data_IF_622665252184
#
_entry.id   IF_622665252184
#
_cell.length_a   1.000
_cell.length_b   1.000
_cell.length_c   1.000
_cell.angle_alpha   90.00
_cell.angle_beta   90.00
_cell.angle_gamma   90.00
#
_symmetry.space_group_name_H-M   'P 1'
#
loop_
_entity.id
_entity.type
_entity.pdbx_description
1 polymer ?
#
# COMPACT_ATOMS: atom_id res chain seq x y z
N UNK A 1 -25.58 -28.52 -9.12
CA UNK A 1 -26.08 -27.36 -9.48
C UNK A 1 -25.01 -26.83 -10.49
N UNK A 2 -25.81 -27.50 -11.89
CA UNK A 2 -24.53 -27.44 -13.05
C UNK A 2 -23.90 -26.10 -13.03
N UNK A 3 -22.87 -26.14 -13.55
CA UNK A 3 -21.75 -24.92 -13.34
C UNK A 3 -22.19 -23.79 -14.49
N UNK A 4 -23.05 -24.38 -15.77
CA UNK A 4 -23.27 -23.30 -16.72
C UNK A 4 -24.87 -22.39 -15.97
N UNK A 5 -25.22 -22.81 -14.73
CA UNK A 5 -26.56 -22.70 -14.07
C UNK A 5 -26.59 -21.56 -13.28
N UNK A 6 -24.64 -21.42 -13.02
CA UNK A 6 -24.55 -20.12 -12.10
C UNK A 6 -23.58 -19.49 -12.69
N UNK A 7 -23.39 -19.66 -14.31
CA UNK A 7 -22.82 -18.78 -15.07
C UNK A 7 -24.27 -17.64 -15.47
N UNK A 8 -25.06 -18.34 -15.94
CA UNK A 8 -26.58 -17.94 -16.60
C UNK A 8 -26.95 -17.05 -15.35
N UNK A 9 -27.24 -17.54 -14.41
CA UNK A 9 -27.78 -16.83 -13.05
C UNK A 9 -27.11 -15.48 -13.00
N UNK A 10 -25.73 -15.72 -12.95
CA UNK A 10 -24.51 -14.54 -12.57
C UNK A 10 -24.78 -13.72 -13.46
N UNK A 11 -24.63 -14.23 -14.87
CA UNK A 11 -24.53 -12.76 -15.95
C UNK A 11 -26.34 -12.61 -15.94
N UNK A 12 -27.49 -13.04 -15.75
CA UNK A 12 -28.36 -12.30 -15.50
C UNK A 12 -28.55 -11.42 -14.12
N UNK A 13 -27.81 -11.55 -13.04
CA UNK A 13 -28.12 -10.41 -11.84
C UNK A 13 -26.66 -9.42 -11.97
N UNK A 14 -25.97 -9.80 -13.56
CA UNK A 14 -24.99 -8.73 -13.57
C UNK A 14 -25.77 -7.80 -14.83
N UNK A 15 -26.46 -8.74 -15.45
CA UNK A 15 -26.79 -7.81 -16.87
C UNK A 15 -27.59 -6.45 -16.52
N UNK A 16 -28.00 -6.36 -15.51
CA UNK A 16 -28.39 -4.59 -14.89
C UNK A 16 -27.88 -3.84 -14.30
N UNK A 17 -26.84 -4.78 -13.56
CA UNK A 17 -25.72 -3.67 -12.95
C UNK A 17 -25.22 -3.09 -13.58
N UNK A 18 -24.99 -1.68 -14.03
CA UNK A 18 -24.01 -1.18 -15.19
C UNK A 18 -22.20 -1.07 -14.32
N UNK A 19 -21.74 -1.85 -15.27
CA UNK A 19 -20.14 -1.93 -15.26
C UNK A 19 -19.52 -0.88 -14.68
N UNK A 20 -19.08 -0.63 -13.12
CA UNK A 20 -19.05 0.24 -12.81
C UNK A 20 -17.10 0.88 -13.50
N UNK A 21 -17.30 1.75 -14.30
CA UNK A 21 -16.18 2.54 -14.87
C UNK A 21 -14.89 2.22 -13.98
N UNK A 22 -13.84 2.48 -14.53
CA UNK A 22 -12.54 2.33 -13.20
C UNK A 22 -12.06 3.34 -12.48
N UNK A 23 -12.94 4.68 -12.65
CA UNK A 23 -12.79 5.59 -11.31
C UNK A 23 -14.28 5.59 -10.99
N UNK A 24 -15.15 4.96 -11.32
CA UNK A 24 -16.17 4.82 -9.93
C UNK A 24 -15.84 3.78 -8.94
N UNK A 25 -14.67 3.09 -9.04
CA UNK A 25 -13.97 2.17 -8.24
C UNK A 25 -13.12 2.68 -6.95
N UNK A 26 -13.18 2.32 -6.18
CA UNK A 26 -11.87 2.41 -4.92
C UNK A 26 -10.71 2.43 -5.43
N UNK A 27 -10.06 3.85 -5.24
CA UNK A 27 -7.90 3.43 -5.60
C UNK A 27 -7.62 2.00 -5.22
N UNK A 28 -7.72 1.01 -4.36
CA UNK A 28 -7.55 -0.02 -3.89
C UNK A 28 -7.90 -1.16 -4.94
N UNK A 29 -9.63 -0.58 -5.42
CA UNK A 29 -9.99 -1.60 -6.21
C UNK A 29 -9.12 -1.31 -7.60
N UNK A 30 -9.35 -0.37 -7.98
CA UNK A 30 -8.96 0.06 -9.10
C UNK A 30 -7.42 -0.45 -9.58
N UNK A 31 -6.47 -0.29 -8.55
CA UNK A 31 -5.24 -0.53 -8.33
C UNK A 31 -5.12 -2.32 -8.66
N UNK A 32 -6.19 -2.86 -7.81
CA UNK A 32 -6.11 -4.25 -8.42
C UNK A 32 -6.65 -5.05 -9.82
N UNK A 33 -7.26 -4.04 -10.25
CA UNK A 33 -7.78 -4.52 -11.38
C UNK A 33 -6.74 -3.85 -12.56
N UNK A 34 -6.13 -2.93 -12.42
CA UNK A 34 -4.95 -2.65 -13.19
C UNK A 34 -4.12 -3.67 -13.24
N UNK A 35 -3.41 -3.85 -11.87
CA UNK A 35 -2.74 -5.34 -11.99
C UNK A 35 -3.19 -6.48 -12.58
N UNK A 36 -4.14 -6.94 -12.15
CA UNK A 36 -5.20 -7.95 -12.87
C UNK A 36 -5.20 -8.03 -14.66
N UNK A 37 -5.58 -6.92 -14.83
CA UNK A 37 -5.36 -6.18 -16.70
C UNK A 37 -3.85 -6.54 -17.16
N UNK A 38 -2.68 -6.76 -16.71
CA UNK A 38 -1.47 -7.10 -16.97
C UNK A 38 -0.82 -8.48 -17.43
N UNK A 39 -1.79 -9.37 -16.50
CA UNK A 39 -1.55 -11.14 -16.57
C UNK A 39 -3.15 -11.44 -17.78
N UNK A 40 -2.59 -11.85 -18.91
CA UNK A 40 -3.75 -12.56 -19.61
C UNK A 40 -4.02 -13.34 -19.09
N UNK A 41 -5.36 -13.23 -18.09
CA UNK A 41 -6.02 -14.54 -17.11
C UNK A 41 -6.44 -15.79 -18.28
N UNK A 42 -6.39 -17.13 -18.11
CA UNK A 42 -7.22 -18.04 -18.26
C UNK A 42 -8.94 -17.31 -17.98
N UNK A 43 -9.49 -18.11 -18.50
CA UNK A 43 -10.92 -17.49 -18.67
C UNK A 43 -11.36 -17.92 -17.42
N UNK A 44 -10.90 -18.66 -16.36
CA UNK A 44 -11.70 -19.04 -15.38
C UNK A 44 -10.70 -18.07 -13.67
N UNK A 45 -10.00 -17.24 -14.15
CA UNK A 45 -9.39 -16.73 -13.43
C UNK A 45 -10.03 -15.12 -13.37
N UNK A 46 -10.58 -14.71 -14.75
CA UNK A 46 -11.34 -13.45 -14.68
C UNK A 46 -12.54 -13.94 -14.09
N UNK A 47 -13.28 -14.76 -14.60
CA UNK A 47 -14.78 -15.00 -13.49
C UNK A 47 -14.83 -15.30 -12.39
N UNK A 48 -13.70 -15.46 -11.58
CA UNK A 48 -13.44 -15.89 -9.88
C UNK A 48 -13.39 -14.35 -9.55
N UNK A 49 -12.86 -13.65 -10.42
CA UNK A 49 -12.47 -12.25 -9.82
C UNK A 49 -13.69 -11.32 -9.79
N UNK A 50 -14.36 -11.38 -11.16
CA UNK A 50 -15.85 -10.98 -11.46
C UNK A 50 -16.67 -11.67 -10.52
N UNK A 51 -16.91 -12.86 -10.05
CA UNK A 51 -17.59 -13.08 -9.28
C UNK A 51 -17.53 -12.67 -7.56
N UNK A 52 -16.12 -12.62 -7.24
CA UNK A 52 -15.55 -11.86 -5.45
C UNK A 52 -16.32 -10.17 -5.96
N UNK A 53 -15.79 -9.77 -6.92
CA UNK A 53 -16.21 -8.33 -6.89
C UNK A 53 -17.73 -8.10 -7.19
N UNK A 54 -18.81 -8.95 -7.34
CA UNK A 54 -19.98 -8.58 -7.92
C UNK A 54 -20.48 -9.60 -6.60
N UNK A 55 -20.22 -10.17 -5.76
CA UNK A 55 -20.66 -10.73 -4.27
C UNK A 55 -20.24 -9.57 -3.86
N UNK A 56 -19.21 -8.96 -3.32
CA UNK A 56 -19.13 -8.07 -2.87
C UNK A 56 -19.33 -6.96 -2.77
N UNK A 57 -20.29 -6.59 -4.34
CA UNK A 57 -20.94 -5.76 -4.80
C UNK A 57 -22.83 -5.76 -4.17
N UNK A 58 -23.22 -7.09 -4.44
CA UNK A 58 -23.93 -7.56 -3.92
C UNK A 58 -24.38 -7.70 -2.57
N UNK A 59 -23.65 -7.73 -1.89
CA UNK A 59 -23.41 -8.20 -0.15
C UNK A 59 -23.55 -6.62 0.13
N UNK A 60 -23.00 -5.66 -0.44
CA UNK A 60 -23.19 -3.91 -0.19
C UNK A 60 -24.77 -3.49 -0.52
N UNK A 61 -24.99 -3.69 -1.30
CA UNK A 61 -26.68 -3.44 -1.79
C UNK A 61 -27.61 -3.79 -0.75
N UNK A 62 -27.80 -4.86 0.26
CA UNK A 62 -28.80 -5.16 0.95
C UNK A 62 -28.74 -4.32 2.20
N UNK A 63 -29.82 -3.38 2.35
CA UNK A 63 -30.32 -2.22 3.19
C UNK A 63 -30.14 -3.07 4.17
N UNK A 64 -29.30 -2.12 5.58
CA UNK A 64 -29.13 -2.69 7.08
C UNK A 64 -27.76 -3.39 6.85
N UNK A 65 -27.18 -4.29 6.05
CA UNK A 65 -25.87 -4.92 5.87
C UNK A 65 -24.80 -3.86 5.74
N UNK A 66 -25.06 -2.97 5.26
CA UNK A 66 -23.89 -1.81 5.39
C UNK A 66 -24.03 -0.64 6.29
N UNK A 67 -25.22 -0.78 6.92
CA UNK A 67 -24.76 -0.03 8.15
C UNK A 67 -24.15 -0.82 9.52
N UNK A 68 -24.29 -2.06 9.20
CA UNK A 68 -23.68 -3.46 10.30
C UNK A 68 -22.10 -3.33 9.81
N UNK A 69 -21.46 -3.53 8.30
CA UNK A 69 -20.32 -2.94 7.99
C UNK A 69 -19.84 -2.03 8.09
N UNK A 70 -20.58 -0.51 8.01
CA UNK A 70 -19.85 0.85 7.99
C UNK A 70 -19.52 1.01 9.66
N UNK A 71 -20.96 0.55 10.87
CA UNK A 71 -20.28 1.12 11.70
C UNK A 71 -18.80 -0.10 12.63
N UNK A 72 -18.61 -1.44 11.50
CA UNK A 72 -17.36 -2.48 12.19
C UNK A 72 -16.64 -1.99 11.50
N UNK A 73 -16.38 -1.47 9.94
CA UNK A 73 -15.02 -0.99 9.60
C UNK A 73 -14.70 0.49 9.57
N UNK A 74 -15.20 1.54 10.58
CA UNK A 74 -15.35 2.36 11.18
C UNK A 74 -13.59 2.48 11.91
N UNK A 75 -13.52 1.38 12.43
CA UNK A 75 -12.80 1.35 13.39
C UNK A 75 -11.20 0.03 13.13
N UNK A 76 -10.23 1.28 12.55
CA UNK A 76 -8.98 0.39 12.09
C UNK A 76 -8.11 -0.35 13.25
N UNK A 77 -7.87 -1.22 13.08
CA UNK A 77 -6.99 -1.96 14.78
C UNK A 77 -5.62 -2.48 14.14
N UNK A 78 -4.61 -1.59 14.50
CA UNK A 78 -3.34 -2.44 14.13
C UNK A 78 -3.18 -2.71 15.81
N UNK A 79 -2.88 -4.11 15.09
CA UNK A 79 -2.00 -5.02 16.63
C UNK A 79 -0.78 -5.72 16.19
N UNK A 80 0.05 -5.19 16.86
CA UNK A 80 1.18 -6.31 16.91
C UNK A 80 1.22 -7.18 17.61
N UNK A 81 1.21 -8.32 16.66
CA UNK A 81 1.60 -9.55 17.01
C UNK A 81 2.64 -10.04 17.53
N UNK A 82 3.05 -11.16 18.50
CA UNK A 82 4.48 -12.08 18.48
C UNK A 82 3.70 -13.56 18.42
N UNK A 83 4.61 -14.40 17.76
CA UNK A 83 4.38 -15.87 17.73
C UNK A 83 5.67 -16.54 18.14
N UNK A 84 5.71 -17.40 18.57
CA UNK A 84 6.79 -17.75 19.60
C UNK A 84 6.68 -19.47 19.18
N UNK A 85 7.46 -20.06 18.29
CA UNK A 85 7.61 -21.45 18.03
C UNK A 85 8.97 -22.34 18.12
N UNK A 86 9.33 -23.33 19.19
CA UNK A 86 10.55 -23.85 19.61
C UNK A 86 11.38 -22.22 19.99
N UNK A 87 10.86 -22.31 20.59
CA UNK A 87 11.99 -20.65 21.39
C UNK A 87 12.21 -19.79 20.44
N UNK A 88 11.74 -19.35 19.33
CA UNK A 88 12.02 -18.78 18.21
C UNK A 88 10.56 -17.59 18.19
N UNK A 89 10.86 -16.44 18.08
CA UNK A 89 9.89 -15.11 18.39
C UNK A 89 9.86 -14.40 16.94
N UNK A 90 8.59 -14.64 16.31
CA UNK A 90 8.17 -13.88 14.90
C UNK A 90 7.25 -12.89 15.52
N UNK A 91 7.54 -11.78 14.97
CA UNK A 91 6.69 -10.24 15.23
C UNK A 91 6.37 -10.25 13.89
N UNK A 92 4.89 -9.59 13.95
CA UNK A 92 4.21 -8.83 12.63
C UNK A 92 3.20 -7.64 13.29
N UNK A 93 2.43 -6.98 12.18
CA UNK A 93 1.88 -6.46 12.10
C UNK A 93 0.57 -6.46 11.18
N UNK A 94 -0.71 -7.03 12.31
CA UNK A 94 -2.06 -6.72 11.40
C UNK A 94 -2.36 -5.75 11.47
N UNK A 95 -3.21 -5.07 10.25
CA UNK A 95 -4.21 -3.72 10.07
C UNK A 95 -4.90 -4.14 10.03
N UNK A 96 -6.39 -4.91 10.59
CA UNK A 96 -7.22 -5.38 10.63
C UNK A 96 -8.19 -4.73 10.10
N UNK A 97 -8.63 -4.35 8.64
CA UNK A 97 -10.13 -4.94 8.37
C UNK A 97 -10.78 -6.48 7.95
N UNK A 98 -11.85 -6.35 8.72
CA UNK A 98 -12.88 -7.62 8.91
C UNK A 98 -12.45 -8.86 7.76
N UNK A 99 -11.63 -9.94 7.45
CA UNK A 99 -11.39 -10.78 6.69
C UNK A 99 -10.00 -10.45 6.47
N UNK A 100 -9.39 -9.65 6.74
CA UNK A 100 -7.71 -9.60 6.94
C UNK A 100 -7.05 -10.73 7.40
N UNK A 101 -5.80 -11.49 6.27
CA UNK A 101 -5.96 -12.75 6.63
C UNK A 101 -3.90 -12.80 6.02
N UNK A 102 -3.08 -13.28 7.56
CA UNK A 102 -1.91 -13.16 7.08
C UNK A 102 -1.15 -14.27 7.66
N UNK A 103 -0.20 -14.78 6.40
CA UNK A 103 0.42 -16.00 6.94
C UNK A 103 1.71 -16.10 7.63
N UNK A 104 2.10 -16.25 8.82
CA UNK A 104 3.03 -16.79 8.95
C UNK A 104 4.00 -18.20 8.83
N UNK A 105 5.06 -18.29 8.54
CA UNK A 105 6.04 -19.13 8.34
C UNK A 105 6.73 -19.25 9.81
N UNK A 106 6.80 -20.19 10.63
CA UNK A 106 7.16 -20.61 12.03
C UNK A 106 7.74 -22.15 12.02
N UNK A 107 9.20 -22.59 11.30
CA UNK A 107 9.81 -23.65 11.22
C UNK A 107 9.02 -24.08 9.75
N UNK A 108 8.48 -25.59 10.69
CA UNK A 108 7.62 -26.46 9.49
C UNK A 108 5.98 -26.36 9.59
N UNK A 109 5.55 -25.24 10.50
CA UNK A 109 4.20 -24.94 11.00
C UNK A 109 4.05 -23.95 9.91
N UNK A 110 2.29 -23.78 9.32
CA UNK A 110 2.28 -22.11 9.27
C UNK A 110 0.95 -22.07 10.29
N UNK A 111 1.14 -20.51 9.98
CA UNK A 111 -0.15 -20.15 10.75
C UNK A 111 -0.60 -18.86 10.18
N UNK A 112 -1.92 -19.18 9.66
CA UNK A 112 -2.95 -17.83 9.57
C UNK A 112 -3.80 -17.52 10.35
N UNK A 113 -3.23 -16.46 10.35
CA UNK A 113 -3.69 -15.27 11.73
C UNK A 113 -5.02 -14.78 10.68
N UNK A 114 -6.44 -14.59 10.96
CA UNK A 114 -7.50 -14.01 10.53
C UNK A 114 -8.41 -13.33 11.44
N UNK A 115 -8.79 -11.94 11.37
CA UNK A 115 -9.61 -11.01 11.88
C UNK A 115 -10.91 -11.39 11.43
N UNK A 116 -11.11 -12.19 12.22
CA UNK A 116 -13.16 -12.66 11.83
C UNK A 116 -13.99 -11.52 12.46
N UNK A 117 -13.65 -10.71 13.36
CA UNK A 117 -14.80 -9.58 13.55
C UNK A 117 -14.00 -8.30 14.47
N UNK A 118 -14.47 -7.15 14.29
CA UNK A 118 -13.11 -6.15 15.16
C UNK A 118 -14.67 -5.08 15.54
N UNK A 119 -15.00 -5.29 17.16
CA UNK A 119 -16.02 -4.25 17.53
C UNK A 119 -15.18 -3.32 18.49
N UNK A 120 -16.33 -2.76 19.01
CA UNK A 120 -15.77 -1.06 19.72
C UNK A 120 -14.89 -1.86 21.03
N UNK A 121 -15.04 -3.43 21.95
CA UNK A 121 -14.64 -3.32 22.91
C UNK A 121 -13.63 -4.30 22.72
N UNK A 122 -13.78 -5.12 21.86
CA UNK A 122 -13.22 -6.52 21.29
C UNK A 122 -12.85 -6.93 20.11
N UNK A 123 -11.56 -7.86 19.62
CA UNK A 123 -11.48 -8.12 18.91
C UNK A 123 -11.40 -9.70 18.79
N UNK A 124 -12.30 -10.11 18.04
CA UNK A 124 -11.93 -11.98 17.16
C UNK A 124 -10.89 -12.34 16.09
N UNK A 125 -10.24 -12.97 16.71
CA UNK A 125 -9.25 -13.48 15.91
C UNK A 125 -9.49 -15.20 15.50
N UNK A 126 -9.11 -15.88 14.50
CA UNK A 126 -9.20 -17.04 14.58
C UNK A 126 -7.83 -16.97 13.87
N UNK A 127 -7.22 -18.53 14.32
CA UNK A 127 -5.81 -18.69 13.77
C UNK A 127 -6.10 -20.23 13.10
N UNK A 128 -6.04 -20.15 12.58
CA UNK A 128 -5.60 -21.43 11.18
C UNK A 128 -4.05 -22.03 10.98
N UNK A 129 -4.07 -23.04 11.54
CA UNK A 129 -2.45 -23.66 12.33
C UNK A 129 -2.40 -24.48 11.25
N UNK A 130 -1.36 -24.96 10.12
CA UNK A 130 -1.60 -25.96 8.99
C UNK A 130 -0.12 -26.93 9.25
N UNK A 131 0.08 -28.18 9.08
CA UNK A 131 1.31 -28.89 8.65
C UNK A 131 2.07 -28.67 7.12
N UNK A 132 3.20 -29.07 7.51
CA UNK A 132 3.87 -28.69 6.69
C UNK A 132 3.50 -28.72 5.36
N UNK A 133 2.59 -29.91 4.72
CA UNK A 133 2.17 -30.24 3.68
C UNK A 133 0.86 -29.61 3.58
N UNK A 134 0.60 -28.35 4.67
CA UNK A 134 -1.16 -27.37 4.57
C UNK A 134 -2.30 -28.41 5.35
N UNK A 135 -1.93 -29.33 5.94
CA UNK A 135 -2.89 -30.11 6.54
C UNK A 135 -3.46 -29.50 7.97
N UNK A 136 -4.91 -28.83 7.73
CA UNK A 136 -5.60 -27.92 9.47
C UNK A 136 -5.04 -28.99 10.27
N UNK A 137 -4.27 -28.16 11.21
CA UNK A 137 -4.40 -29.25 12.63
C UNK A 137 -4.74 -28.43 13.79
N UNK A 138 -4.94 -27.46 13.69
CA UNK A 138 -5.83 -26.14 14.70
C UNK A 138 -6.49 -25.12 14.16
N UNK A 139 -7.34 -24.97 14.68
CA UNK A 139 -8.27 -23.33 14.49
C UNK A 139 -9.18 -22.87 15.75
N UNK A 140 -8.36 -22.29 16.68
CA UNK A 140 -8.80 -21.60 17.88
C UNK A 140 -9.04 -19.57 17.43
N UNK A 141 -10.61 -20.03 18.31
CA UNK A 141 -10.58 -18.73 17.56
C UNK A 141 -10.44 -17.52 19.18
N UNK A 142 -10.32 -16.85 19.50
CA UNK A 142 -10.01 -15.97 20.30
C UNK A 142 -10.73 -14.73 20.55
N UNK A 143 -10.97 -13.95 21.57
CA UNK A 143 -11.88 -12.57 21.63
C UNK A 143 -10.89 -11.97 22.73
N UNK A 144 -10.58 -11.06 22.37
CA UNK A 144 -9.89 -10.61 22.79
C UNK A 144 -10.37 -8.47 23.45
N UNK A 145 -10.44 -7.90 24.24
CA UNK A 145 -10.95 -6.72 25.15
C UNK A 145 -9.33 -5.83 24.31
N UNK A 146 -10.37 -4.64 23.35
CA UNK A 146 -9.11 -3.54 22.87
C UNK A 146 -8.41 -2.95 23.85
N UNK A 147 -7.15 -2.66 23.87
CA UNK A 147 -6.07 -3.01 24.52
C UNK A 147 -5.25 -3.86 25.59
N UNK A 148 -6.09 -5.18 25.86
CA UNK A 148 -5.60 -6.03 26.80
C UNK A 148 -4.77 -7.51 25.66
N UNK A 149 -3.46 -7.44 25.84
CA UNK A 149 -2.83 -8.41 25.86
C UNK A 149 -4.09 -10.08 25.16
N UNK A 150 -3.65 -10.56 24.38
CA UNK A 150 -4.29 -11.91 23.99
C UNK A 150 -3.55 -12.52 23.93
N UNK A 151 -2.99 -13.91 24.29
CA UNK A 151 -2.54 -14.77 24.90
C UNK A 151 -3.47 -16.14 24.77
N UNK A 152 -2.52 -17.15 23.65
CA UNK A 152 -2.95 -18.42 23.29
C UNK A 152 -1.92 -19.12 23.45
N UNK A 153 -1.45 -20.18 24.33
CA UNK A 153 -0.33 -21.61 24.37
C UNK A 153 -1.47 -22.80 23.15
N UNK A 154 -0.79 -23.15 22.50
CA UNK A 154 -1.33 -23.99 22.00
C UNK A 154 -0.45 -25.40 21.59
N UNK A 155 -0.78 -26.04 21.90
CA UNK A 155 0.21 -27.53 22.68
C UNK A 155 -0.26 -28.77 21.41
N UNK A 156 0.86 -29.05 20.78
CA UNK A 156 1.01 -30.76 19.72
C UNK A 156 0.44 -31.15 20.79
N UNK A 157 -0.22 -32.40 20.38
CA UNK A 157 -0.85 -33.30 21.40
C UNK A 157 0.17 -34.50 21.26
N UNK A 158 0.94 -34.10 20.67
CA UNK A 158 2.23 -34.93 20.73
C UNK A 158 3.65 -34.81 21.51
N UNK A 159 3.46 -33.70 22.62
CA UNK A 159 4.36 -33.17 23.81
C UNK A 159 5.50 -32.23 22.90
N UNK A 160 5.40 -31.59 21.42
CA UNK A 160 6.37 -31.32 21.38
C UNK A 160 6.00 -29.98 20.83
N UNK A 161 7.09 -28.89 21.20
CA UNK A 161 7.29 -26.97 21.33
C UNK A 161 5.87 -26.58 21.25
N UNK A 162 5.88 -25.84 22.13
CA UNK A 162 4.64 -25.11 22.92
C UNK A 162 4.10 -24.01 21.28
N UNK A 163 3.21 -23.77 20.92
CA UNK A 163 2.79 -22.36 20.25
C UNK A 163 2.77 -21.41 21.12
N UNK A 164 2.87 -20.43 20.93
CA UNK A 164 2.53 -18.93 21.88
C UNK A 164 2.33 -18.31 20.58
N UNK A 165 0.79 -17.65 20.97
CA UNK A 165 -0.24 -16.61 19.94
C UNK A 165 -0.33 -15.03 20.85
N UNK A 166 0.29 -14.11 21.07
CA UNK A 166 0.44 -12.77 21.39
C UNK A 166 0.11 -11.93 20.60
N UNK A 167 -1.08 -11.17 21.01
CA UNK A 167 -1.70 -9.95 20.46
C UNK A 167 -2.28 -9.18 21.14
N UNK A 168 -1.67 -7.25 21.00
CA UNK A 168 -2.33 -6.20 21.89
C UNK A 168 -3.23 -5.78 20.67
N UNK A 169 -4.14 -5.82 20.65
CA UNK A 169 -5.22 -5.12 19.76
C UNK A 169 -5.52 -3.79 20.05
N UNK A 170 -5.11 -2.54 19.51
CA UNK A 170 -5.01 -1.18 19.70
C UNK A 170 -5.63 -1.04 18.83
N UNK A 171 -6.35 0.52 19.33
CA UNK A 171 -7.35 1.33 18.05
C UNK A 171 -6.15 2.17 17.71
N UNK A 172 -5.95 2.34 16.43
CA UNK A 172 -5.10 3.66 15.98
C UNK A 172 -5.78 4.75 15.56
N UNK A 173 -5.79 5.94 16.45
CA UNK A 173 -6.58 7.33 16.11
C UNK A 173 -6.13 7.51 14.32
N UNK A 174 -7.02 8.02 13.73
CA UNK A 174 -7.16 8.09 12.28
C UNK A 174 -5.91 8.96 11.85
N UNK A 175 -5.17 9.82 12.77
CA UNK A 175 -3.59 10.82 12.22
C UNK A 175 -2.66 9.31 12.00
N UNK A 176 -3.15 8.59 13.01
CA UNK A 176 -1.93 7.31 13.64
C UNK A 176 -1.50 6.27 12.77
N UNK A 177 -2.34 6.39 11.35
CA UNK A 177 -2.38 5.39 10.28
C UNK A 177 -1.49 5.55 9.45
N UNK A 178 -0.38 4.72 10.27
CA UNK A 178 0.19 3.92 8.73
C UNK A 178 -0.36 2.60 8.37
N UNK A 179 -1.26 2.85 8.10
CA UNK A 179 -1.36 1.90 7.04
C UNK A 179 -0.54 2.30 6.28
N UNK A 180 0.23 1.59 6.21
CA UNK A 180 1.71 1.44 5.01
C UNK A 180 1.10 1.44 3.68
N UNK A 181 0.47 2.40 2.89
CA UNK A 181 -0.08 3.10 1.81
C UNK A 181 1.39 3.39 1.29
N UNK A 182 1.76 2.38 0.46
CA UNK A 182 2.48 2.43 -0.74
C UNK A 182 2.48 3.90 -0.90
N UNK A 183 3.28 5.20 -0.83
CA UNK A 183 3.15 6.33 -1.20
C UNK A 183 4.00 6.65 -2.30
N UNK A 184 3.59 7.37 -3.01
CA UNK A 184 4.26 7.65 -4.49
C UNK A 184 5.96 8.66 -3.26
N UNK A 185 6.69 8.56 -4.80
CA UNK A 185 7.81 9.31 -4.40
C UNK A 185 7.45 11.56 -4.25
N UNK A 186 7.95 11.95 -3.71
CA UNK A 186 7.72 12.94 -3.15
C UNK A 186 7.81 13.49 -4.54
N UNK A 187 8.32 13.74 -5.53
CA UNK A 187 8.16 14.16 -6.77
C UNK A 187 6.74 13.65 -7.45
N UNK A 188 6.92 12.71 -7.63
CA UNK A 188 5.49 11.98 -8.14
C UNK A 188 4.49 12.57 -7.42
N UNK A 189 4.27 12.31 -6.35
CA UNK A 189 3.24 12.63 -5.22
C UNK A 189 2.73 13.98 -5.48
N UNK A 190 3.82 15.12 -5.42
CA UNK A 190 3.51 16.82 -6.04
C UNK A 190 2.57 16.55 -7.09
N UNK A 191 3.11 16.25 -8.25
CA UNK A 191 2.69 16.04 -9.45
C UNK A 191 1.59 15.53 -10.23
N UNK A 192 1.10 14.53 -9.28
CA UNK A 192 -0.30 14.06 -8.91
C UNK A 192 -1.31 15.34 -7.89
N UNK A 193 -0.83 15.83 -7.23
CA UNK A 193 -0.96 16.50 -6.59
C UNK A 193 -1.75 17.87 -7.03
N UNK A 194 -0.87 18.30 -7.87
CA UNK A 194 -0.55 19.82 -8.60
C UNK A 194 -1.54 19.63 -9.87
N UNK A 195 -1.77 18.18 -10.66
CA UNK A 195 -2.99 17.66 -11.53
C UNK A 195 -4.35 17.79 -10.74
N UNK A 196 -4.19 17.21 -9.66
CA UNK A 196 -5.83 17.27 -9.07
C UNK A 196 -6.28 18.29 -8.34
N UNK A 197 -5.24 19.53 -8.32
CA UNK A 197 -5.43 20.76 -7.94
C UNK A 197 -6.63 21.09 -9.45
N UNK A 198 -5.85 21.19 -10.49
CA UNK A 198 -6.53 21.74 -11.96
C UNK A 198 -7.92 21.05 -11.69
N UNK A 199 -8.11 20.59 -11.68
CA UNK A 199 -9.54 20.07 -11.60
C UNK A 199 -10.47 19.44 -10.60
N UNK A 200 -10.49 20.43 -9.35
CA UNK A 200 -10.69 19.81 -7.65
C UNK A 200 -11.93 20.34 -7.76
N UNK A 201 -13.29 21.30 -8.55
CA UNK A 201 -14.36 21.16 -8.88
C UNK A 201 -14.87 20.68 -9.88
N UNK A 202 -14.32 19.74 -10.86
CA UNK A 202 -14.70 18.68 -11.39
C UNK A 202 -14.92 17.52 -10.61
N UNK A 203 -13.91 17.15 -9.82
CA UNK A 203 -13.86 16.14 -8.92
C UNK A 203 -14.87 15.60 -7.87
N UNK A 204 -15.03 17.81 -7.32
CA UNK A 204 -16.13 17.77 -6.47
C UNK A 204 -17.43 17.54 -6.89
N UNK A 205 -17.46 18.32 -7.72
CA UNK A 205 -19.36 18.05 -8.29
C UNK A 205 -19.34 16.28 -8.65
N UNK A 206 -18.46 15.65 -9.17
CA UNK A 206 -18.55 14.02 -9.59
C UNK A 206 -18.90 13.64 -8.73
N UNK A 207 -17.98 13.80 -7.38
CA UNK A 207 -18.19 12.68 -5.90
C UNK A 207 -19.57 13.25 -5.18
N UNK A 208 -20.01 14.73 -5.41
CA UNK A 208 -21.16 15.16 -4.54
C UNK A 208 -22.25 14.77 -5.07
N UNK A 209 -22.26 14.24 -6.68
CA UNK A 209 -23.39 13.92 -7.35
C UNK A 209 -23.96 12.85 -7.25
N UNK A 210 -22.39 11.50 -7.27
CA UNK A 210 -22.91 10.37 -6.27
C UNK A 210 -23.37 10.06 -4.85
N UNK A 211 -23.24 11.01 -4.23
CA UNK A 211 -23.56 11.18 -2.39
C UNK A 211 -24.86 11.74 -2.77
N UNK A 212 -25.47 12.84 -3.12
CA UNK A 212 -26.64 13.57 -2.75
C UNK A 212 -27.56 12.93 -3.65
N UNK A 213 -27.20 12.35 -5.03
CA UNK A 213 -28.42 12.01 -6.22
C UNK A 213 -28.45 10.92 -6.37
N UNK A 214 -27.24 9.82 -6.88
CA UNK A 214 -27.01 8.37 -6.99
C UNK A 214 -26.96 7.38 -5.67
N UNK A 215 -26.79 8.27 -4.38
CA UNK A 215 -26.72 7.76 -3.32
C UNK A 215 -26.08 6.12 -3.25
N UNK A 216 -25.09 6.22 -4.09
CA UNK A 216 -24.65 5.18 -4.29
C UNK A 216 -23.10 4.95 -3.41
N UNK A 217 -22.86 6.18 -2.90
CA UNK A 217 -21.72 5.95 -1.83
C UNK A 217 -22.18 7.60 -0.40
N UNK A 218 -21.56 7.06 0.40
CA UNK A 218 -22.01 8.07 1.51
C UNK A 218 -20.79 9.24 1.76
N UNK A 219 -21.67 10.07 2.41
CA UNK A 219 -20.13 11.21 2.75
C UNK A 219 -19.03 10.63 3.33
N UNK A 220 -19.29 9.84 4.81
CA UNK A 220 -18.85 9.40 5.64
C UNK A 220 -17.86 8.25 4.86
N UNK A 221 -18.44 6.92 4.10
CA UNK A 221 -17.24 6.54 3.36
C UNK A 221 -16.23 6.75 2.36
N UNK A 222 -16.56 7.96 1.81
CA UNK A 222 -16.19 8.96 0.58
C UNK A 222 -14.62 9.52 1.24
N UNK A 223 -14.72 10.07 2.44
CA UNK A 223 -14.10 11.23 3.58
C UNK A 223 -12.85 9.78 3.94
N UNK A 224 -13.78 8.80 4.50
CA UNK A 224 -12.91 7.71 5.16
C UNK A 224 -11.75 7.16 4.14
N UNK A 225 -12.18 7.21 2.66
CA UNK A 225 -11.06 6.49 2.10
C UNK A 225 -10.27 7.25 1.06
N UNK A 226 -10.26 8.92 1.20
CA UNK A 226 -10.12 9.61 0.62
C UNK A 226 -8.77 9.80 1.07
N UNK A 227 -7.91 9.33 2.18
CA UNK A 227 -6.63 9.22 3.03
C UNK A 227 -6.16 8.52 1.84
N UNK A 228 -6.44 7.53 1.34
CA UNK A 228 -5.77 6.17 0.43
C UNK A 228 -5.45 7.35 -0.96
N UNK A 229 -5.87 8.21 -1.13
CA UNK A 229 -5.81 9.24 -2.70
C UNK A 229 -4.15 9.72 -2.43
N UNK A 230 -3.48 9.50 -3.80
CA UNK A 230 -2.25 9.86 -3.37
C UNK A 230 -2.68 11.77 -4.20
N UNK A 231 -2.95 12.75 -3.13
CA UNK A 231 -3.28 13.78 -2.77
C UNK A 231 -2.48 14.10 -1.71
N UNK A 232 -1.68 15.55 -1.41
CA UNK A 232 -0.95 16.19 -0.42
C UNK A 232 -2.45 16.34 0.37
N UNK A 233 -2.15 16.14 1.84
CA UNK A 233 -3.71 16.31 3.15
C UNK A 233 -4.08 17.74 2.99
N UNK A 234 -3.25 18.82 2.16
CA UNK A 234 -3.97 20.13 2.29
C UNK A 234 -5.15 20.26 1.13
N UNK A 235 -5.03 19.32 -0.47
CA UNK A 235 -5.49 19.36 -1.50
C UNK A 235 -6.75 18.44 -0.86
N UNK A 236 -6.79 17.57 -0.10
CA UNK A 236 -7.59 16.63 0.14
C UNK A 236 -8.94 17.17 0.89
N UNK A 237 -8.33 18.12 1.96
CA UNK A 237 -9.31 18.69 2.66
C UNK A 237 -9.93 19.25 2.05
N UNK A 238 -9.70 20.20 1.28
CA UNK A 238 -9.83 21.40 0.31
C UNK A 238 -11.28 20.89 -0.72
N UNK A 239 -10.70 19.14 -0.86
CA UNK A 239 -12.07 18.35 -1.69
C UNK A 239 -13.17 18.01 -0.73
N UNK A 240 -12.79 17.39 -0.03
CA UNK A 240 -13.33 17.00 1.17
C UNK A 240 -14.61 18.15 1.83
N UNK A 241 -14.03 19.43 1.55
CA UNK A 241 -14.97 20.79 1.71
C UNK A 241 -15.49 21.02 1.47
N UNK A 242 -15.44 21.41 -0.67
CA UNK A 242 -16.07 21.29 -1.81
C UNK A 242 -17.54 20.37 -1.64
N UNK A 243 -17.00 19.21 -2.06
CA UNK A 243 -17.69 18.03 -1.52
C UNK A 243 -18.54 18.15 -0.68
N UNK A 244 -18.89 18.53 0.32
CA UNK A 244 -19.41 18.89 1.62
C UNK A 244 -20.69 20.07 1.28
N UNK A 245 -19.90 21.21 0.97
CA UNK A 245 -20.92 22.46 0.19
C UNK A 245 -21.46 22.35 -0.77
N UNK A 246 -21.38 21.16 -1.82
CA UNK A 246 -22.35 21.11 -2.98
C UNK A 246 -22.95 19.90 -2.37
N UNK A 247 -22.59 19.14 -1.39
CA UNK A 247 -24.08 18.06 -1.09
C UNK A 247 -25.19 18.71 -0.13
N UNK A 248 -24.41 19.92 0.92
CA UNK A 248 -25.34 20.71 2.11
C UNK A 248 -26.04 21.62 1.10
N UNK A 249 -25.78 22.42 -0.13
CA UNK A 249 -26.54 23.24 -0.79
C UNK A 249 -27.25 22.80 -1.31
N UNK A 250 -27.18 21.67 -2.41
CA UNK A 250 -28.49 20.65 -2.60
C UNK A 250 -27.62 21.16 -4.34
N UNK A 251 -26.63 21.51 -4.44
CA UNK A 251 -25.90 21.70 -5.81
C UNK A 251 -25.41 20.81 -6.72
N UNK A 252 -25.50 19.34 -6.19
CA UNK A 252 -24.80 18.51 -6.89
C UNK A 252 -25.66 18.23 -7.87
N UNK A 253 -25.01 18.04 -9.10
CA UNK A 253 -25.66 17.39 -10.20
C UNK A 253 -24.64 16.48 -11.51
N UNK A 254 -25.35 15.86 -12.32
CA UNK A 254 -23.94 15.26 -13.07
C UNK A 254 -23.33 16.13 -13.85
N UNK A 255 -21.87 15.75 -13.82
CA UNK A 255 -20.92 15.94 -15.09
C UNK A 255 -21.86 16.78 -15.87
N UNK A 256 -21.39 18.05 -17.02
CA UNK A 256 -21.55 17.66 -18.51
C UNK A 256 -20.75 17.30 -19.69
N UNK A 257 -20.38 17.11 -20.74
CA UNK A 257 -19.64 17.06 -21.60
C UNK A 257 -18.68 17.04 -21.21
N UNK A 258 -18.31 18.47 -21.09
CA UNK A 258 -16.73 19.11 -21.02
C UNK A 258 -16.25 18.63 -19.74
N UNK A 259 -16.73 18.75 -18.65
CA UNK A 259 -16.39 17.81 -16.92
C UNK A 259 -15.81 17.19 -17.35
N UNK A 260 -16.72 15.88 -18.35
CA UNK A 260 -16.63 14.36 -17.99
C UNK A 260 -15.29 14.41 -19.10
N UNK A 261 -15.00 15.04 -19.86
CA UNK A 261 -13.83 15.22 -20.71
C UNK A 261 -12.75 15.16 -19.83
N UNK A 262 -12.62 16.57 -19.27
CA UNK A 262 -11.89 17.27 -18.14
C UNK A 262 -11.60 16.25 -16.85
N UNK A 263 -12.18 15.58 -16.77
CA UNK A 263 -12.19 14.56 -15.76
C UNK A 263 -11.22 13.01 -16.53
N UNK A 264 -11.43 12.62 -17.53
CA UNK A 264 -11.18 11.62 -18.16
C UNK A 264 -9.24 12.36 -18.55
N UNK A 265 -9.29 13.20 -19.03
CA UNK A 265 -8.10 13.85 -19.30
C UNK A 265 -7.00 13.58 -18.12
N UNK A 266 -7.39 14.40 -16.86
CA UNK A 266 -7.10 14.10 -15.61
C UNK A 266 -6.39 12.67 -15.11
N UNK A 267 -7.72 11.24 -15.39
CA UNK A 267 -7.33 10.11 -14.75
C UNK A 267 -6.40 9.77 -15.61
N UNK A 268 -6.15 10.31 -17.18
CA UNK A 268 -5.16 9.83 -18.07
C UNK A 268 -3.52 10.31 -17.60
N UNK A 269 -3.65 11.32 -17.19
CA UNK A 269 -2.36 11.79 -16.68
C UNK A 269 -2.02 11.60 -15.44
N UNK A 270 -2.55 11.33 -14.28
CA UNK A 270 -2.74 10.45 -13.49
C UNK A 270 -2.20 9.57 -13.24
N UNK A 271 -2.61 8.50 -14.76
CA UNK A 271 -2.27 7.24 -14.86
C UNK A 271 -1.25 6.75 -15.35
N UNK A 272 -0.63 8.03 -16.05
CA UNK A 272 0.36 8.01 -16.95
C UNK A 272 1.76 8.38 -16.13
N UNK A 273 1.58 9.28 -14.62
CA UNK A 273 2.62 9.12 -13.34
C UNK A 273 2.47 7.96 -12.82
N UNK A 274 1.88 7.27 -12.39
CA UNK A 274 1.45 6.57 -11.58
C UNK A 274 1.79 4.94 -11.94
N UNK A 275 1.32 4.84 -13.08
CA UNK A 275 1.56 3.18 -13.79
C UNK A 275 2.76 2.77 -13.27
N UNK A 276 4.06 3.31 -13.94
CA UNK A 276 5.16 2.99 -13.95
C UNK A 276 5.79 3.04 -12.58
N UNK A 277 5.18 4.15 -11.43
CA UNK A 277 6.48 4.02 -10.48
C UNK A 277 6.22 3.52 -8.74
N UNK A 278 7.19 3.04 -8.67
CA UNK A 278 7.00 2.06 -7.30
C UNK A 278 7.01 2.90 -6.11
N UNK A 279 5.44 2.89 -5.66
CA UNK A 279 4.97 2.41 -4.45
C UNK A 279 6.12 2.15 -3.22
N UNK A 280 6.27 3.50 -2.36
CA UNK A 280 6.88 2.92 -1.11
C UNK A 280 6.49 2.71 -0.27
N UNK A 281 6.70 2.05 1.28
CA UNK A 281 6.36 2.41 2.21
C UNK A 281 6.87 3.25 3.16
N UNK A 282 6.25 4.23 4.06
CA UNK A 282 6.55 5.29 4.86
C UNK A 282 8.08 4.89 5.38
N UNK A 283 7.81 3.53 5.88
CA UNK A 283 9.00 2.89 6.38
C UNK A 283 10.13 3.16 5.61
N UNK A 284 9.88 2.65 4.28
CA UNK A 284 11.22 2.36 3.58
C UNK A 284 12.16 3.97 3.16
N UNK A 285 10.74 4.46 2.72
CA UNK A 285 11.03 6.33 2.84
C UNK A 285 11.86 6.77 3.63
N UNK A 286 11.81 6.37 4.98
CA UNK A 286 12.67 6.89 6.15
C UNK A 286 14.03 6.46 5.92
N UNK A 287 13.86 4.89 5.81
CA UNK A 287 15.10 4.44 6.08
C UNK A 287 15.60 4.46 4.71
N UNK A 288 15.21 5.78 3.36
CA UNK A 288 16.26 5.55 2.41
C UNK A 288 16.50 7.35 2.86
N UNK A 289 15.51 8.07 3.34
CA UNK A 289 16.27 9.24 3.48
C UNK A 289 17.66 9.15 4.93
N UNK A 290 17.52 8.18 5.81
CA UNK A 290 18.23 7.88 6.29
C UNK A 290 19.61 7.39 6.38
N UNK A 291 19.44 6.70 5.08
CA UNK A 291 20.82 6.54 4.24
C UNK A 291 21.12 7.50 3.69
N UNK A 292 20.71 8.66 3.06
CA UNK A 292 20.96 9.63 2.16
C UNK A 292 21.80 10.45 2.87
N UNK A 293 21.16 10.89 4.33
CA UNK A 293 21.55 11.64 5.09
C UNK A 293 23.03 11.38 5.83
N UNK A 294 23.66 9.97 5.55
CA UNK A 294 24.69 9.17 6.08
C UNK A 294 25.53 9.77 5.10
N UNK A 295 25.42 9.67 3.49
CA UNK A 295 26.10 9.40 2.70
C UNK A 295 26.29 10.97 2.03
N UNK A 296 25.11 11.85 2.18
CA UNK A 296 25.46 13.10 1.88
C UNK A 296 26.61 14.06 2.20
N UNK A 297 27.49 13.57 3.35
CA UNK A 297 28.66 14.41 3.34
C UNK A 297 29.76 13.84 2.94
N UNK A 298 29.66 12.24 1.86
CA UNK A 298 31.00 11.88 1.47
C UNK A 298 30.63 11.77 0.27
N UNK A 299 28.67 12.48 -0.33
CA UNK A 299 28.52 12.61 -1.83
C UNK A 299 29.85 13.08 -2.97
N UNK A 300 30.52 14.27 -3.04
CA UNK A 300 31.69 14.08 -4.06
C UNK A 300 32.80 13.21 -3.85
N UNK A 301 33.20 12.36 -2.97
CA UNK A 301 34.26 11.18 -2.51
C UNK A 301 33.35 10.48 -3.15
N UNK A 302 32.50 9.82 -3.19
CA UNK A 302 31.84 8.55 -3.79
C UNK A 302 31.64 9.10 -5.27
N UNK A 303 31.28 9.99 -5.55
CA UNK A 303 31.45 10.67 -7.01
C UNK A 303 32.75 10.52 -7.72
N UNK A 304 33.59 11.22 -7.13
CA UNK A 304 35.51 10.37 -7.19
C UNK A 304 35.56 9.20 -7.48
N UNK A 305 35.46 7.84 -6.81
CA UNK A 305 35.59 6.91 -6.63
C UNK A 305 34.77 5.83 -8.13
N UNK A 306 33.53 6.18 -8.44
CA UNK A 306 32.69 5.99 -9.48
C UNK A 306 33.21 6.40 -10.76
N UNK A 307 33.93 8.11 -10.45
CA UNK A 307 34.79 8.46 -11.69
C UNK A 307 35.84 7.94 -11.90
N UNK A 308 36.60 7.51 -11.25
CA UNK A 308 37.91 6.88 -10.96
C UNK A 308 37.55 5.36 -11.44
N UNK A 309 36.83 4.14 -11.13
CA UNK A 309 36.35 3.45 -11.98
C UNK A 309 35.95 3.19 -13.48
N UNK A 310 35.31 4.25 -13.56
CA UNK A 310 34.78 4.67 -15.09
C UNK A 310 35.88 4.78 -16.08
N UNK A 311 36.72 5.64 -15.16
CA UNK A 311 37.93 6.22 -16.47
C UNK A 311 39.10 5.58 -16.36
N UNK A 312 39.38 5.34 -15.46
CA UNK A 312 40.94 4.37 -15.15
C UNK A 312 40.69 2.98 -15.16
N UNK A 313 40.03 2.47 -14.12
CA UNK A 313 39.71 1.17 -14.08
C UNK A 313 39.21 0.32 -15.47
N UNK A 314 38.42 1.00 -15.75
CA UNK A 314 37.16 0.48 -17.21
C UNK A 314 36.78 -0.44 -16.62
N UNK A 315 36.59 -0.87 -15.23
CA UNK A 315 35.72 -1.91 -14.99
C UNK A 315 33.64 -2.14 -14.97
N UNK A 316 33.22 -0.88 -15.16
CA UNK A 316 32.00 0.26 -15.41
C UNK A 316 31.91 0.80 -16.18
N UNK A 317 31.16 1.01 -16.97
CA UNK A 317 30.72 2.21 -17.89
C UNK A 317 29.96 2.97 -16.84
N UNK A 318 29.51 4.43 -17.74
CA UNK A 318 28.52 5.42 -17.18
C UNK A 318 27.18 5.06 -17.10
N UNK A 319 27.33 4.41 -18.47
CA UNK A 319 25.72 4.14 -18.70
C UNK A 319 25.23 2.89 -17.86
N UNK A 320 26.41 1.92 -17.84
CA UNK A 320 25.75 0.96 -16.65
C UNK A 320 25.63 1.22 -15.50
N UNK A 321 26.42 1.99 -15.14
CA UNK A 321 26.40 2.18 -13.82
C UNK A 321 24.94 3.02 -13.24
N UNK A 322 24.63 3.78 -14.64
CA UNK A 322 23.24 4.42 -14.60
C UNK A 322 21.98 3.22 -14.56
N UNK A 323 22.20 2.54 -14.86
CA UNK A 323 21.65 1.55 -15.04
C UNK A 323 21.28 0.37 -13.85
N UNK A 324 22.25 0.47 -12.97
CA UNK A 324 22.58 -0.53 -12.09
C UNK A 324 21.77 0.55 -11.14
N UNK A 325 22.36 1.95 -11.03
CA UNK A 325 21.57 2.93 -9.46
C UNK A 325 19.94 2.59 -10.02
N UNK A 326 19.39 1.88 -10.70
CA UNK A 326 17.94 1.75 -10.02
C UNK A 326 17.43 1.14 -9.51
N UNK A 327 18.60 0.16 -9.07
CA UNK A 327 18.20 -0.54 -7.76
C UNK A 327 18.96 -0.29 -6.14
N UNK A 328 19.25 0.97 -6.37
CA UNK A 328 20.01 2.08 -5.11
C UNK A 328 19.27 1.86 -4.04
N UNK A 329 19.24 1.87 -2.86
CA UNK A 329 18.55 2.18 -2.16
C UNK A 329 18.78 3.56 -1.60
N UNK A 330 18.37 4.39 -2.83
CA UNK A 330 18.77 6.03 -1.82
C UNK A 330 17.41 6.88 -3.08
N UNK A 331 16.86 8.09 -2.43
CA UNK A 331 16.46 8.77 -3.69
C UNK A 331 16.46 9.66 -4.47
N UNK A 332 15.97 9.76 -5.87
CA UNK A 332 16.25 9.71 -7.06
C UNK A 332 17.26 11.14 -7.28
N UNK A 333 16.79 12.16 -6.55
CA UNK A 333 17.08 13.36 -6.44
C UNK A 333 18.77 13.56 -5.61
N UNK A 334 18.77 12.58 -5.00
CA UNK A 334 20.02 11.91 -4.54
C UNK A 334 21.17 11.37 -5.49
N UNK A 335 20.86 10.55 -6.30
CA UNK A 335 21.40 9.53 -7.36
C UNK A 335 21.37 10.69 -8.66
N UNK A 336 20.31 11.56 -8.95
CA UNK A 336 20.72 12.86 -9.85
C UNK A 336 21.90 13.45 -9.11
N UNK A 337 21.90 13.70 -8.31
CA UNK A 337 23.26 14.68 -7.38
C UNK A 337 24.46 14.12 -7.88
N UNK A 338 24.35 12.81 -7.67
CA UNK A 338 25.92 11.94 -7.64
C UNK A 338 26.00 11.82 -9.02
N UNK A 339 25.30 11.57 -9.82
CA UNK A 339 25.54 11.07 -11.43
C UNK A 339 25.46 12.59 -12.10
N UNK A 340 25.35 14.00 -11.05
CA UNK A 340 26.04 15.07 -11.72
C UNK A 340 27.42 15.47 -11.99
N UNK A 341 27.58 15.22 -10.12
CA UNK A 341 29.16 15.21 -9.76
C UNK A 341 30.26 14.19 -10.65
N UNK A 342 29.50 12.94 -10.55
CA UNK A 342 30.60 11.81 -11.32
C UNK A 342 30.43 12.60 -12.90
N UNK A 343 29.76 13.02 -13.43
CA UNK A 343 29.89 13.35 -15.02
C UNK A 343 30.71 14.99 -15.03
N UNK A 344 30.62 15.64 -13.99
CA UNK A 344 31.59 16.74 -14.16
C UNK A 344 33.14 16.22 -13.93
N UNK A 345 33.39 15.43 -12.90
CA UNK A 345 34.71 14.78 -12.59
C UNK A 345 35.75 13.85 -13.57
N UNK A 346 34.86 13.01 -14.52
CA UNK A 346 34.73 12.67 -15.96
C UNK A 346 35.36 13.95 -16.80
N UNK A 347 34.46 14.81 -17.32
CA UNK A 347 34.10 15.95 -18.08
C UNK A 347 35.65 16.75 -17.90
N UNK A 348 35.78 17.07 -16.71
CA UNK A 348 36.85 17.69 -16.38
C UNK A 348 38.54 16.34 -16.65
N UNK A 349 38.59 15.41 -16.46
CA UNK A 349 39.73 14.92 -16.15
C UNK A 349 40.29 14.60 -15.33
N UNK A 350 39.52 14.89 -13.93
CA UNK A 350 40.10 14.73 -12.89
C UNK A 350 40.07 13.45 -12.28
N UNK A 351 39.50 12.54 -12.52
CA UNK A 351 39.17 11.09 -12.06
C UNK A 351 40.88 10.59 -11.29
N UNK A 352 40.45 9.90 -10.13
CA UNK A 352 41.40 9.74 -9.46
C UNK A 352 40.94 8.33 -8.30
N UNK A 353 42.20 7.67 -8.11
CA UNK A 353 42.02 6.61 -6.76
C UNK A 353 41.36 7.42 -5.73
N UNK A 354 40.33 7.45 -4.65
CA UNK A 354 40.75 7.45 -3.18
C UNK A 354 41.50 8.08 -2.23
N UNK A 355 41.67 8.58 -1.96
CA UNK A 355 43.44 9.20 -1.03
C UNK A 355 43.09 7.90 0.31
N UNK A 356 43.84 7.70 0.98
CA UNK A 356 43.83 6.81 2.41
C UNK A 356 42.73 7.39 3.55
N UNK A 357 42.87 8.81 3.36
CA UNK A 357 41.85 9.32 4.64
C UNK A 357 40.39 9.72 4.11
N UNK A 358 40.04 9.87 2.72
CA UNK A 358 38.94 9.36 1.72
C UNK A 358 38.30 8.36 1.68
N UNK A 359 39.06 7.46 1.62
CA UNK A 359 38.65 5.78 1.56
C UNK A 359 37.90 5.72 2.81
N UNK A 360 38.87 5.99 3.86
CA UNK A 360 38.38 5.80 5.54
C UNK A 360 36.86 6.68 5.45
N UNK A 361 36.89 7.55 5.00
CA UNK A 361 36.07 8.59 5.31
C UNK A 361 34.48 8.12 4.75
N UNK A 362 34.46 7.58 3.42
CA UNK A 362 33.47 6.69 2.54
C UNK A 362 33.17 5.34 3.01
N UNK A 363 34.11 4.55 3.58
CA UNK A 363 33.58 3.28 4.10
C UNK A 363 32.94 3.58 5.31
N UNK A 364 33.42 4.65 6.28
CA UNK A 364 32.61 4.94 7.62
C UNK A 364 31.70 5.30 7.25
N UNK A 365 31.13 6.22 5.83
CA UNK A 365 29.52 6.25 5.43
C UNK A 365 28.61 5.48 4.80
N UNK A 366 29.24 4.61 4.35
CA UNK A 366 28.71 3.05 3.75
C UNK A 366 28.22 2.30 4.80
N UNK A 367 29.19 2.12 5.65
CA UNK A 367 28.90 1.62 6.82
C UNK A 367 27.74 2.46 7.45
N UNK A 368 27.45 3.72 8.12
CA UNK A 368 26.19 4.17 8.63
C UNK A 368 25.01 4.07 7.94
N UNK A 369 25.32 4.37 6.61
CA UNK A 369 24.24 4.22 5.75
C UNK A 369 23.52 2.87 5.89
N UNK A 370 24.21 1.82 5.61
CA UNK A 370 23.69 0.34 5.99
C UNK A 370 23.34 0.12 7.15
N UNK A 371 23.58 0.45 8.62
CA UNK A 371 23.18 0.53 9.63
C UNK A 371 21.62 1.23 9.88
N UNK A 372 21.40 2.46 9.26
CA UNK A 372 20.44 3.43 8.91
C UNK A 372 19.48 2.83 8.28
N UNK A 373 19.70 1.86 7.24
CA UNK A 373 18.98 1.17 6.37
C UNK A 373 18.48 -0.39 7.12
N UNK A 374 18.77 -0.68 8.35
CA UNK A 374 18.24 -1.97 8.97
C UNK A 374 17.05 -1.69 9.76
N UNK A 375 16.35 -2.34 9.49
CA UNK A 375 15.00 -2.40 10.67
C UNK A 375 15.63 -2.18 11.79
N UNK A 376 15.04 -1.63 12.56
CA UNK A 376 15.08 -1.79 14.37
C UNK A 376 13.80 -2.24 14.94
#
# INVERSE_FOLDING_TARGET
>A
MDEKNLENAFNRLCADTGIKKSRDLWPQVRQRTAAAGAIRPSRRAAWVLAASAAAFVVILSIPGVSQSIMTRLARLFSSNYSVRVGGAEYKGVLVSVEGETRELRAGDRYVQVKVTSAGERAVKVELLVYSRDRKLLAKPSLVSVTGKALEIKISGGDGAEDFMFRMVPAEKQPGSYSASVYQLPDAVLNATDAIQRETLDTTAMYWAWRISVMHDVTYEQFEKYAFAWDLLPATRDLLLERIRALVASGKARRLDQREENILKDTEARLDALITSTPRMTADFKRRITASDEALRPVAKIEAMYWAWRIAEKKDVTYEELLKLSANWFSAEETKAALFRNIKAILDSGKARPLTAPEQARYEKALFKAREAGKHK
#
